data_IF_147411572020
#
_entry.id   IF_147411572020
#
_cell.length_a   1.000
_cell.length_b   1.000
_cell.length_c   1.000
_cell.angle_alpha   90.00
_cell.angle_beta   90.00
_cell.angle_gamma   90.00
#
_symmetry.space_group_name_H-M   'P 1'
#
loop_
_entity.id
_entity.type
_entity.pdbx_description
1 polymer ?
#
# COMPACT_ATOMS: atom_id res chain seq x y z
N UNK A 1 -31.03 -15.96 -26.14
CA UNK A 1 -31.31 -14.34 -25.67
C UNK A 1 -29.58 -13.58 -25.82
N UNK A 2 -29.43 -12.75 -26.21
CA UNK A 2 -28.71 -11.66 -25.72
C UNK A 2 -28.68 -11.44 -24.72
N UNK A 3 -28.12 -11.59 -23.80
CA UNK A 3 -28.21 -10.87 -22.47
C UNK A 3 -27.50 -9.30 -22.74
N UNK A 4 -28.13 -8.43 -22.18
CA UNK A 4 -27.94 -6.81 -22.20
C UNK A 4 -26.94 -6.53 -21.11
N UNK A 5 -25.38 -6.97 -21.06
CA UNK A 5 -24.19 -7.12 -20.77
C UNK A 5 -23.98 -5.71 -19.65
N UNK A 6 -24.41 -4.25 -20.66
CA UNK A 6 -24.07 -2.91 -20.33
C UNK A 6 -24.71 -2.50 -19.18
N UNK A 7 -26.03 -3.26 -18.97
CA UNK A 7 -26.99 -2.58 -17.39
C UNK A 7 -26.45 -3.61 -16.60
N UNK A 8 -25.39 -4.76 -16.26
CA UNK A 8 -25.41 -5.61 -15.33
C UNK A 8 -24.60 -4.81 -14.33
N UNK A 9 -25.17 -4.81 -12.90
CA UNK A 9 -24.64 -3.98 -11.89
C UNK A 9 -23.03 -4.71 -11.89
N UNK A 10 -22.66 -3.35 -11.72
CA UNK A 10 -20.91 -3.18 -11.18
C UNK A 10 -20.66 -2.25 -10.34
N UNK A 11 -19.39 -2.14 -9.57
CA UNK A 11 -19.00 -1.37 -8.78
C UNK A 11 -16.86 -1.03 -9.12
N UNK A 12 -17.16 0.24 -9.07
CA UNK A 12 -15.61 0.75 -9.63
C UNK A 12 -14.76 1.05 -8.58
N UNK A 13 -13.38 0.28 -8.52
CA UNK A 13 -12.17 0.59 -8.19
C UNK A 13 -11.54 2.18 -8.49
N UNK A 14 -10.96 2.71 -7.42
CA UNK A 14 -10.04 3.88 -8.63
C UNK A 14 -9.30 4.52 -7.05
N UNK A 15 -7.76 4.16 -7.90
CA UNK A 15 -6.61 4.02 -6.70
C UNK A 15 -6.25 5.47 -7.41
N UNK A 16 -6.17 6.76 -6.36
CA UNK A 16 -5.79 8.13 -7.21
C UNK A 16 -4.34 8.56 -6.51
N UNK A 17 -3.62 8.53 -6.90
CA UNK A 17 -2.21 8.62 -6.35
C UNK A 17 -1.68 10.14 -7.40
N UNK A 18 -0.33 10.54 -6.65
CA UNK A 18 0.04 12.23 -6.99
C UNK A 18 0.03 12.30 -8.43
N UNK A 19 0.41 11.24 -9.39
CA UNK A 19 -0.43 11.56 -10.54
C UNK A 19 -0.83 11.15 -11.86
N UNK A 20 -0.75 9.98 -11.32
CA UNK A 20 -2.11 8.94 -12.14
C UNK A 20 -2.98 8.37 -11.11
N UNK A 21 -4.25 7.85 -11.92
CA UNK A 21 -5.58 7.49 -11.71
C UNK A 21 -5.49 6.21 -11.63
N UNK A 22 -5.25 4.60 -11.08
CA UNK A 22 -5.49 3.24 -11.48
C UNK A 22 -7.12 3.15 -11.20
N UNK A 23 -7.90 2.57 -12.11
CA UNK A 23 -9.22 2.29 -12.52
C UNK A 23 -9.66 0.94 -12.68
N UNK A 24 -10.39 -0.35 -11.98
CA UNK A 24 -11.08 -1.00 -12.58
C UNK A 24 -12.55 -1.42 -12.10
N UNK A 25 -13.15 -2.54 -12.88
CA UNK A 25 -14.50 -2.88 -12.84
C UNK A 25 -14.88 -3.95 -12.24
N UNK A 26 -15.66 -4.64 -10.97
CA UNK A 26 -15.48 -5.04 -10.42
C UNK A 26 -17.53 -5.76 -10.60
N UNK A 27 -17.65 -7.07 -10.77
CA UNK A 27 -18.99 -7.40 -10.94
C UNK A 27 -19.79 -7.73 -9.57
N UNK A 28 -20.97 -8.31 -9.74
CA UNK A 28 -21.70 -8.36 -8.17
C UNK A 28 -21.13 -9.57 -8.02
N UNK A 29 -20.32 -10.81 -8.83
CA UNK A 29 -20.29 -12.29 -8.80
C UNK A 29 -18.90 -12.20 -7.95
N UNK A 30 -18.43 -10.53 -7.55
CA UNK A 30 -16.85 -10.65 -7.42
C UNK A 30 -15.64 -11.02 -8.51
N UNK A 31 -15.86 -10.87 -9.70
CA UNK A 31 -14.82 -11.22 -10.92
C UNK A 31 -14.50 -9.83 -11.63
N UNK A 32 -12.95 -9.58 -11.62
CA UNK A 32 -12.70 -8.45 -12.24
C UNK A 32 -13.10 -8.56 -13.67
N UNK A 33 -13.97 -7.34 -14.38
CA UNK A 33 -13.90 -6.95 -15.76
C UNK A 33 -12.76 -6.69 -16.80
N UNK A 34 -11.85 -6.17 -15.50
CA UNK A 34 -10.35 -6.02 -16.25
C UNK A 34 -9.07 -5.98 -15.46
N UNK A 35 -8.20 -7.11 -16.63
CA UNK A 35 -7.46 -7.77 -16.42
C UNK A 35 -5.97 -7.11 -16.09
N UNK A 36 -5.79 -5.97 -16.58
CA UNK A 36 -4.29 -4.93 -16.56
C UNK A 36 -4.78 -3.52 -16.04
N UNK A 37 -3.78 -3.07 -15.98
CA UNK A 37 -3.72 -1.68 -15.20
C UNK A 37 -3.87 -0.79 -16.21
N UNK A 38 -5.22 0.52 -15.72
CA UNK A 38 -5.81 1.37 -16.84
C UNK A 38 -5.41 2.64 -16.26
N UNK A 39 -4.37 3.30 -16.49
CA UNK A 39 -3.70 4.75 -15.87
C UNK A 39 -4.20 5.34 -16.89
N UNK A 40 -5.05 7.01 -15.74
CA UNK A 40 -4.89 7.89 -16.47
C UNK A 40 -4.39 9.21 -15.53
N UNK A 41 -4.68 10.21 -16.08
CA UNK A 41 -3.50 11.11 -15.21
C UNK A 41 -4.71 11.97 -13.85
N UNK A 42 -3.91 11.73 -12.72
CA UNK A 42 -4.99 12.13 -11.62
C UNK A 42 -5.45 13.64 -11.67
N UNK A 43 -4.28 14.13 -12.30
CA UNK A 43 -4.83 15.90 -11.99
C UNK A 43 -4.52 16.42 -10.73
N UNK A 44 -4.14 15.71 -9.36
CA UNK A 44 -4.12 16.18 -8.23
C UNK A 44 -3.16 17.68 -8.53
N UNK A 45 -2.14 17.75 -8.88
CA UNK A 45 -1.18 19.06 -8.99
C UNK A 45 -1.94 20.25 -9.55
N UNK A 46 -3.00 20.13 -10.06
CA UNK A 46 -4.19 20.81 -11.12
C UNK A 46 -4.84 21.88 -10.18
N UNK A 47 -5.18 21.09 -9.18
CA UNK A 47 -6.40 21.42 -7.88
C UNK A 47 -7.33 20.39 -7.88
N UNK A 48 -8.42 20.71 -6.67
CA UNK A 48 -9.47 19.71 -6.48
C UNK A 48 -9.88 19.63 -7.45
N UNK A 49 -10.43 20.52 -8.42
CA UNK A 49 -11.54 20.35 -9.25
C UNK A 49 -11.64 19.41 -10.31
N UNK A 50 -10.17 19.76 -10.65
CA UNK A 50 -9.09 19.01 -11.36
C UNK A 50 -9.23 17.70 -11.63
N UNK A 51 -8.87 17.06 -10.56
CA UNK A 51 -8.46 15.57 -9.96
C UNK A 51 -10.03 15.30 -9.83
N UNK A 52 -10.91 15.92 -9.31
CA UNK A 52 -12.95 15.51 -9.68
C UNK A 52 -13.38 15.34 -10.90
N UNK A 53 -12.91 16.26 -11.78
CA UNK A 53 -12.85 15.88 -13.00
C UNK A 53 -12.42 14.33 -14.08
N UNK A 54 -10.90 14.69 -13.61
CA UNK A 54 -9.88 13.70 -13.65
C UNK A 54 -10.30 12.23 -13.17
N UNK A 55 -11.21 11.66 -11.95
CA UNK A 55 -12.02 10.60 -11.30
C UNK A 55 -12.78 10.17 -12.55
N UNK A 56 -14.02 11.30 -12.67
CA UNK A 56 -14.99 10.88 -14.09
C UNK A 56 -14.73 10.51 -14.58
N UNK A 57 -13.21 10.75 -15.59
CA UNK A 57 -12.91 10.86 -16.82
C UNK A 57 -11.93 8.81 -16.35
N UNK A 58 -11.42 8.46 -15.46
CA UNK A 58 -11.03 7.31 -14.92
C UNK A 58 -12.22 5.82 -15.24
N UNK A 59 -12.64 6.56 -14.37
CA UNK A 59 -14.27 5.47 -14.40
C UNK A 59 -14.97 5.26 -15.89
N UNK A 60 -14.78 6.27 -16.68
CA UNK A 60 -15.71 6.23 -17.62
C UNK A 60 -15.01 5.10 -18.69
N UNK A 61 -13.44 5.76 -18.67
CA UNK A 61 -12.79 5.01 -19.58
C UNK A 61 -12.68 3.49 -19.17
N UNK A 62 -13.09 2.58 -17.75
CA UNK A 62 -12.87 1.89 -17.48
C UNK A 62 -14.29 0.98 -18.00
N UNK A 63 -15.18 1.66 -17.50
CA UNK A 63 -16.61 1.23 -18.16
C UNK A 63 -16.42 1.10 -20.00
N UNK A 64 -15.65 1.95 -20.06
CA UNK A 64 -15.68 1.76 -21.93
C UNK A 64 -15.32 0.26 -22.17
N UNK A 65 -13.59 -0.13 -21.57
CA UNK A 65 -13.25 -1.04 -21.56
C UNK A 65 -14.04 -2.24 -21.27
N UNK A 66 -14.99 -2.01 -20.68
CA UNK A 66 -16.25 -3.32 -20.20
C UNK A 66 -17.28 -3.28 -21.09
N UNK A 67 -17.54 -2.42 -21.42
CA UNK A 67 -18.92 -2.49 -22.26
C UNK A 67 -19.94 -1.95 -21.43
N UNK A 68 -19.54 -1.50 -20.06
CA UNK A 68 -20.43 -1.23 -18.73
C UNK A 68 -21.14 0.25 -18.97
N UNK A 69 -22.20 0.54 -18.76
CA UNK A 69 -22.50 2.05 -18.39
C UNK A 69 -22.42 2.80 -17.40
N UNK A 70 -22.56 3.76 -17.13
CA UNK A 70 -22.73 4.51 -15.88
C UNK A 70 -23.78 4.13 -14.92
N UNK A 71 -25.28 3.89 -15.66
CA UNK A 71 -26.19 3.38 -15.06
C UNK A 71 -26.07 1.65 -13.97
N UNK A 72 -25.17 1.59 -14.76
CA UNK A 72 -24.87 0.40 -14.48
C UNK A 72 -24.12 0.12 -12.84
N UNK A 73 -23.58 1.14 -12.61
CA UNK A 73 -22.44 1.41 -11.43
C UNK A 73 -23.39 1.68 -9.96
N UNK A 74 -22.78 0.46 -9.13
CA UNK A 74 -23.78 0.53 -7.28
C UNK A 74 -23.06 1.67 -6.46
N UNK A 75 -21.69 1.12 -6.76
CA UNK A 75 -20.79 2.18 -5.88
C UNK A 75 -19.88 1.99 -6.34
N UNK A 76 -18.82 3.08 -6.10
CA UNK A 76 -17.25 3.48 -6.47
C UNK A 76 -16.30 3.12 -5.16
N UNK A 77 -15.38 2.32 -5.45
CA UNK A 77 -14.38 2.76 -3.90
C UNK A 77 -13.38 3.53 -4.33
N UNK A 78 -12.88 4.12 -3.83
CA UNK A 78 -12.08 5.29 -3.62
C UNK A 78 -10.24 5.39 -2.94
N UNK A 79 -9.87 5.28 -3.10
CA UNK A 79 -8.46 5.10 -2.32
C UNK A 79 -7.25 6.09 -2.57
N UNK A 80 -6.81 6.61 -2.06
CA UNK A 80 -5.53 8.03 -1.99
C UNK A 80 -4.27 7.80 -0.85
N UNK A 81 -2.96 7.79 -1.11
CA UNK A 81 -1.86 7.83 -0.53
C UNK A 81 -2.54 8.92 0.98
N UNK A 82 -2.52 8.37 1.95
CA UNK A 82 -2.21 9.20 3.54
C UNK A 82 -1.69 10.25 3.23
N UNK A 83 -1.90 10.79 4.49
CA UNK A 83 -3.18 10.67 5.78
C UNK A 83 -3.98 11.62 5.16
N UNK A 84 -4.87 10.33 5.71
CA UNK A 84 -6.89 11.42 5.68
C UNK A 84 -7.93 10.36 6.65
N UNK A 85 -8.60 11.07 7.22
CA UNK A 85 -9.42 10.40 7.99
C UNK A 85 -9.95 8.98 7.37
N UNK A 86 -10.55 8.84 8.34
CA UNK A 86 -11.93 7.67 7.66
C UNK A 86 -13.24 7.89 6.69
N UNK A 87 -13.52 9.14 7.03
CA UNK A 87 -13.93 9.95 6.44
C UNK A 87 -13.76 10.45 4.54
N UNK A 88 -12.47 10.07 4.56
CA UNK A 88 -12.00 10.34 3.37
C UNK A 88 -11.75 12.53 3.21
N UNK A 89 -11.48 12.87 4.16
CA UNK A 89 -11.02 14.06 4.59
C UNK A 89 -9.23 14.17 4.24
N UNK A 90 -8.53 14.94 3.38
CA UNK A 90 -7.31 14.94 3.25
C UNK A 90 -6.68 15.98 4.71
N UNK A 91 -5.59 15.39 5.05
CA UNK A 91 -5.27 15.90 6.57
C UNK A 91 -4.20 17.11 6.29
N UNK A 92 -4.09 18.14 6.61
CA UNK A 92 -3.14 19.32 6.85
C UNK A 92 -1.49 19.23 6.78
N UNK A 93 -1.35 17.86 7.21
CA UNK A 93 0.09 17.49 7.17
C UNK A 93 0.71 16.15 7.13
N UNK A 94 1.33 15.93 6.34
CA UNK A 94 2.05 14.66 5.91
C UNK A 94 1.45 14.20 4.85
N UNK A 95 0.51 15.25 3.99
CA UNK A 95 0.27 14.12 2.14
C UNK A 95 0.81 14.75 1.48
N UNK A 96 2.09 13.89 1.00
CA UNK A 96 2.85 14.19 0.22
C UNK A 96 2.30 14.57 -1.10
N UNK A 97 1.44 13.79 -1.46
CA UNK A 97 0.77 13.83 -3.07
C UNK A 97 0.24 15.19 -2.95
N UNK A 98 -0.94 15.28 -1.46
CA UNK A 98 -1.60 16.55 -1.34
C UNK A 98 -1.12 17.68 -0.58
N UNK A 99 -0.18 18.07 -0.76
CA UNK A 99 0.89 19.18 -0.03
C UNK A 99 0.34 20.11 -0.08
N UNK A 100 -0.23 20.86 -1.27
CA UNK A 100 -0.90 22.25 -1.23
C UNK A 100 -2.13 22.35 -0.57
N UNK A 101 -2.36 23.57 0.04
CA UNK A 101 -2.95 24.65 0.76
C UNK A 101 -4.66 24.12 0.49
N UNK A 102 -4.97 23.68 -0.96
CA UNK A 102 -6.61 23.41 -1.45
C UNK A 102 -6.73 22.07 -0.96
N UNK A 103 -6.01 21.55 -0.83
CA UNK A 103 -6.28 19.83 -0.12
C UNK A 103 -6.68 19.51 1.59
N UNK A 104 -5.99 20.87 2.13
CA UNK A 104 -6.10 20.84 3.80
C UNK A 104 -7.33 20.97 4.17
N UNK A 105 -8.05 19.56 4.78
CA UNK A 105 -9.46 19.83 5.43
C UNK A 105 -10.29 19.40 4.02
N UNK A 106 -9.48 19.16 2.21
CA UNK A 106 -10.67 18.51 1.89
C UNK A 106 -11.35 17.34 1.84
N UNK A 107 -12.62 17.55 2.14
CA UNK A 107 -13.88 16.38 1.98
C UNK A 107 -13.64 15.83 0.41
N UNK A 108 -13.03 15.18 0.37
CA UNK A 108 -12.51 14.24 -1.04
C UNK A 108 -13.48 13.37 -1.39
N UNK A 109 -13.72 12.21 -0.71
CA UNK A 109 -14.42 11.37 -0.39
C UNK A 109 -15.96 11.65 -0.77
N UNK A 110 -16.58 12.78 -0.43
CA UNK A 110 -17.67 13.37 -0.59
C UNK A 110 -17.69 14.50 -1.90
N UNK A 111 -17.01 14.84 -2.02
CA UNK A 111 -16.71 15.60 -3.58
C UNK A 111 -16.83 14.74 -4.56
N UNK A 112 -16.23 13.84 -4.85
CA UNK A 112 -16.36 13.05 -5.63
C UNK A 112 -17.83 12.17 -5.65
N UNK A 113 -18.27 11.68 -4.56
CA UNK A 113 -19.73 11.21 -4.03
C UNK A 113 -20.85 12.44 -4.90
N UNK A 114 -20.74 13.57 -4.33
CA UNK A 114 -21.28 14.73 -5.25
C UNK A 114 -21.39 14.66 -6.63
N UNK A 115 -19.69 14.97 -7.33
CA UNK A 115 -19.94 14.63 -8.52
C UNK A 115 -20.19 14.00 -9.94
N UNK A 116 -20.24 12.56 -8.78
CA UNK A 116 -20.63 10.78 -9.66
C UNK A 116 -22.05 10.79 -9.69
N UNK A 117 -22.60 11.31 -8.37
CA UNK A 117 -24.05 11.13 -8.09
C UNK A 117 -23.80 9.55 -7.80
N UNK A 118 -22.76 8.94 -7.21
CA UNK A 118 -22.98 7.26 -6.53
C UNK A 118 -22.30 7.24 -5.18
N UNK A 119 -22.75 6.76 -4.47
CA UNK A 119 -22.03 5.75 -3.32
C UNK A 119 -20.61 6.28 -3.05
N UNK A 120 -19.86 6.49 -2.69
CA UNK A 120 -18.39 6.50 -2.35
C UNK A 120 -17.59 5.95 -1.41
N UNK A 121 -17.15 4.83 -1.05
CA UNK A 121 -16.70 3.94 0.14
C UNK A 121 -14.82 4.48 -0.13
N UNK A 122 -14.27 5.15 1.05
CA UNK A 122 -13.20 5.43 1.26
C UNK A 122 -12.34 4.60 1.57
N UNK A 123 -10.80 4.32 1.16
CA UNK A 123 -9.86 3.73 1.94
C UNK A 123 -8.84 4.85 2.05
N UNK A 124 -7.42 4.57 2.54
CA UNK A 124 -6.12 4.70 1.86
C UNK A 124 -5.45 3.66 1.38
N UNK A 125 -4.58 3.76 0.33
CA UNK A 125 -3.81 2.81 -0.60
C UNK A 125 -3.52 1.97 0.41
N UNK A 126 -2.94 1.87 1.35
CA UNK A 126 -2.29 0.55 2.39
C UNK A 126 -3.26 -0.19 2.61
N UNK A 127 -4.74 0.03 2.88
CA UNK A 127 -5.71 -0.94 3.46
C UNK A 127 -6.83 -1.24 2.35
N UNK A 128 -5.87 -0.36 1.25
CA UNK A 128 -6.83 -1.10 -0.31
C UNK A 128 -6.03 -2.30 -0.21
N UNK A 129 -4.72 -1.89 -0.36
CA UNK A 129 -4.27 -2.91 -0.84
C UNK A 129 -3.87 -4.64 0.32
N UNK A 130 -4.14 -4.36 1.27
CA UNK A 130 -4.17 -5.10 1.99
C UNK A 130 -5.56 -5.88 2.40
N UNK A 131 -6.64 -5.03 1.70
CA UNK A 131 -7.54 -6.19 1.25
C UNK A 131 -8.13 -6.95 0.36
N UNK A 132 -7.02 -6.14 -0.61
CA UNK A 132 -7.28 -6.96 -1.99
C UNK A 132 -6.44 -8.40 -1.75
N UNK A 133 -4.94 -8.17 -1.14
CA UNK A 133 -4.18 -9.06 -0.56
C UNK A 133 -5.00 -10.46 0.27
N UNK A 134 -5.34 -9.67 1.25
CA UNK A 134 -6.46 -10.61 1.55
C UNK A 134 -7.46 -11.46 1.24
N UNK A 135 -8.14 -10.87 0.47
CA UNK A 135 -9.43 -11.44 -0.06
C UNK A 135 -8.79 -12.65 -1.27
N UNK A 136 -7.60 -12.35 -1.74
CA UNK A 136 -7.27 -12.86 -2.62
C UNK A 136 -6.78 -14.52 -2.03
N UNK A 137 -6.16 -14.26 -0.92
CA UNK A 137 -5.29 -15.28 0.10
C UNK A 137 -6.32 -16.12 0.80
N UNK A 138 -7.54 -15.74 0.79
CA UNK A 138 -8.77 -16.34 1.84
C UNK A 138 -9.54 -17.04 1.12
N UNK A 139 -9.87 -16.23 -0.03
CA UNK A 139 -10.92 -16.21 -0.85
C UNK A 139 -12.84 -16.65 -0.33
N UNK A 140 -13.25 -17.99 -0.24
CA UNK A 140 -14.94 -17.68 0.61
C UNK A 140 -14.46 -18.24 2.22
N UNK A 141 -13.24 -18.05 2.51
CA UNK A 141 -12.79 -17.77 4.63
C UNK A 141 -12.61 -16.59 4.35
N UNK A 142 -12.71 -15.38 3.71
CA UNK A 142 -11.87 -14.40 4.03
C UNK A 142 -12.85 -13.53 5.22
N UNK A 143 -13.85 -13.78 5.41
CA UNK A 143 -14.62 -13.19 6.20
C UNK A 143 -14.78 -13.59 7.83
N UNK A 144 -13.64 -15.14 7.61
CA UNK A 144 -13.35 -15.54 9.16
C UNK A 144 -12.36 -15.19 9.71
N UNK A 145 -11.18 -14.42 8.39
CA UNK A 145 -9.87 -14.22 8.49
C UNK A 145 -9.35 -13.36 8.98
N UNK A 146 -7.64 -13.19 9.42
CA UNK A 146 -7.23 -12.29 9.82
C UNK A 146 -5.89 -12.00 9.05
N UNK A 147 -5.25 -10.80 8.69
CA UNK A 147 -4.25 -10.50 8.12
C UNK A 147 -3.71 -9.24 8.18
N UNK A 148 -2.63 -9.05 8.34
CA UNK A 148 -1.56 -7.86 8.33
C UNK A 148 -0.90 -7.33 7.36
N UNK A 149 -1.10 -6.42 6.65
CA UNK A 149 0.17 -6.18 5.28
C UNK A 149 0.96 -4.96 5.48
N UNK A 150 2.43 -5.08 4.81
CA UNK A 150 3.32 -4.09 4.77
C UNK A 150 3.70 -3.66 3.52
N UNK A 151 3.39 -3.00 3.12
CA UNK A 151 3.31 -1.90 1.82
C UNK A 151 4.71 -1.26 1.33
N UNK A 152 5.42 -1.30 1.47
CA UNK A 152 7.15 -0.78 1.35
C UNK A 152 7.05 0.05 -0.26
N UNK A 153 6.89 0.94 -0.13
CA UNK A 153 6.96 2.16 -1.04
C UNK A 153 8.16 3.83 -0.50
N UNK A 154 7.54 5.02 -1.07
CA UNK A 154 8.52 5.91 -0.73
C UNK A 154 8.70 5.69 0.97
N UNK A 155 7.12 5.71 1.25
CA UNK A 155 6.97 5.54 2.62
C UNK A 155 6.88 4.06 2.72
N UNK A 156 6.29 3.84 3.96
CA UNK A 156 5.49 2.14 4.47
C UNK A 156 4.31 3.07 4.82
N UNK A 157 3.36 2.01 4.31
CA UNK A 157 2.17 1.96 3.97
C UNK A 157 1.63 0.59 4.70
N UNK A 158 0.38 0.47 4.99
CA UNK A 158 -0.09 -0.86 5.34
C UNK A 158 -1.51 -1.25 5.66
N UNK A 159 -2.06 -1.97 5.89
CA UNK A 159 -3.19 -2.26 6.52
C UNK A 159 -3.67 -3.71 7.64
N UNK A 160 -4.79 -3.47 8.89
CA UNK A 160 -5.13 -4.44 9.30
C UNK A 160 -6.64 -5.26 8.93
N UNK A 161 -6.17 -6.28 8.80
CA UNK A 161 -7.88 -7.29 8.49
C UNK A 161 -8.19 -8.02 9.15
N UNK A 162 -9.36 -7.66 10.25
CA UNK A 162 -10.16 -8.71 10.96
C UNK A 162 -11.08 -9.16 10.80
N UNK A 163 -11.13 -10.50 11.03
CA UNK A 163 -12.61 -10.87 10.25
C UNK A 163 -12.75 -10.45 9.11
N UNK A 164 -12.09 -10.66 8.21
CA UNK A 164 -12.52 -10.40 7.01
C UNK A 164 -12.69 -8.14 6.46
N UNK A 165 -12.73 -7.77 7.70
CA UNK A 165 -13.05 -6.31 7.86
C UNK A 165 -11.84 -5.53 7.79
N UNK A 166 -12.03 -4.68 7.22
CA UNK A 166 -10.13 -3.15 7.39
C UNK A 166 -10.59 -2.73 8.63
N UNK A 167 -9.94 -2.55 9.57
CA UNK A 167 -9.56 -1.78 10.94
C UNK A 167 -9.01 -0.25 10.51
N UNK A 168 -10.07 0.52 10.77
CA UNK A 168 -10.01 2.05 10.58
C UNK A 168 -9.45 2.84 11.63
N UNK A 169 -9.67 2.19 13.03
CA UNK A 169 -9.75 3.22 14.41
C UNK A 169 -10.88 4.32 14.06
N UNK A 170 -10.20 4.82 15.44
CA UNK A 170 -11.50 6.28 15.77
C UNK A 170 -11.34 6.80 14.66
N UNK A 171 -10.42 7.38 14.39
CA UNK A 171 -9.65 8.28 13.25
C UNK A 171 -9.06 8.08 12.07
N UNK A 172 -9.17 6.58 11.41
CA UNK A 172 -8.62 6.48 10.46
C UNK A 172 -7.47 6.26 10.21
N UNK A 173 -6.78 6.13 11.45
CA UNK A 173 -5.04 5.86 11.62
C UNK A 173 -4.81 4.37 12.25
N UNK A 174 -5.65 3.50 12.13
CA UNK A 174 -5.45 2.05 12.34
C UNK A 174 -4.61 1.57 11.28
N UNK A 175 -3.27 0.78 11.18
CA UNK A 175 -2.89 0.37 10.14
C UNK A 175 -1.53 1.64 9.81
N UNK A 176 -1.66 2.40 10.29
CA UNK A 176 -0.85 3.25 9.66
C UNK A 176 0.93 2.31 10.38
N UNK A 177 1.61 1.18 10.02
CA UNK A 177 2.54 0.17 10.46
C UNK A 177 3.46 1.10 10.13
N UNK A 178 3.95 1.76 9.34
CA UNK A 178 4.92 2.37 9.37
C UNK A 178 5.92 3.13 10.80
N UNK A 179 4.66 3.85 11.02
CA UNK A 179 4.57 4.50 12.53
C UNK A 179 5.12 4.11 13.46
N UNK A 180 4.69 2.38 13.74
CA UNK A 180 5.33 1.91 14.78
C UNK A 180 6.89 1.52 15.34
N UNK A 181 6.52 2.11 16.41
CA UNK A 181 8.74 1.73 16.90
C UNK A 181 8.62 0.95 17.34
N UNK A 182 10.12 0.45 16.59
CA UNK A 182 10.06 -0.90 17.07
C UNK A 182 11.91 -1.14 18.00
N UNK A 183 12.25 -2.05 18.49
CA UNK A 183 13.75 -1.84 19.23
C UNK A 183 14.79 -2.13 17.93
N UNK A 184 15.89 -1.13 18.34
CA UNK A 184 16.80 -0.89 17.85
C UNK A 184 17.82 -1.86 17.80
N UNK A 185 17.85 -2.37 18.77
CA UNK A 185 19.54 -3.30 19.13
C UNK A 185 19.09 -4.01 18.29
N UNK A 186 20.73 -4.63 17.40
CA UNK A 186 21.14 -5.46 16.59
C UNK A 186 20.24 -5.64 15.21
N UNK A 187 19.12 -4.54 15.31
CA UNK A 187 19.05 -3.96 14.15
C UNK A 187 20.18 -3.66 13.04
N UNK A 188 20.94 -2.35 13.81
CA UNK A 188 21.64 -1.28 13.05
C UNK A 188 23.38 -1.68 13.67
N UNK A 189 24.34 -1.60 12.70
CA UNK A 189 25.48 -1.69 13.00
C UNK A 189 25.76 -1.34 13.76
N UNK A 190 27.08 -1.28 14.45
CA UNK A 190 27.95 -0.36 15.39
C UNK A 190 28.40 0.82 15.00
N UNK A 191 27.90 2.33 15.62
CA UNK A 191 28.16 3.19 15.76
C UNK A 191 26.82 3.69 14.19
N UNK A 192 26.22 2.86 13.88
CA UNK A 192 24.99 3.34 13.09
C UNK A 192 23.91 4.14 13.83
N UNK A 193 23.82 5.46 13.06
CA UNK A 193 22.83 6.68 13.77
C UNK A 193 21.48 5.90 13.62
N UNK A 194 20.94 6.08 15.07
CA UNK A 194 19.33 5.91 15.14
C UNK A 194 18.51 6.43 13.80
N UNK A 195 17.52 5.49 12.78
CA UNK A 195 16.78 6.40 11.78
C UNK A 195 16.13 7.12 12.18
N UNK A 196 15.96 8.26 11.57
CA UNK A 196 14.45 9.46 11.69
C UNK A 196 13.18 9.28 10.51
N UNK A 197 11.90 9.64 10.89
CA UNK A 197 10.83 9.38 9.88
C UNK A 197 10.90 10.89 9.65
N UNK A 198 10.64 11.35 8.35
CA UNK A 198 10.01 12.57 7.95
C UNK A 198 8.45 13.13 8.94
N UNK A 199 8.09 12.19 9.40
CA UNK A 199 6.59 12.96 10.56
C UNK A 199 7.39 13.19 11.53
N UNK A 200 8.92 12.95 11.72
CA UNK A 200 9.15 13.39 13.02
C UNK A 200 9.87 12.62 14.16
N UNK A 201 8.94 11.10 14.06
CA UNK A 201 9.43 9.96 14.49
C UNK A 201 11.22 9.89 14.41
N UNK A 202 11.81 8.96 15.98
CA UNK A 202 12.61 8.35 15.42
C UNK A 202 12.79 6.92 15.92
N UNK A 203 12.75 5.90 14.88
CA UNK A 203 13.11 4.75 15.27
C UNK A 203 11.61 3.61 15.03
N UNK A 204 10.98 4.35 14.09
CA UNK A 204 9.74 3.71 13.38
C UNK A 204 10.27 3.05 12.36
N UNK A 205 9.69 1.83 12.50
CA UNK A 205 9.62 0.92 10.88
C UNK A 205 9.85 1.45 9.37
N UNK A 206 9.67 2.70 9.18
CA UNK A 206 9.70 3.49 8.04
C UNK A 206 10.46 4.07 7.47
N UNK A 207 11.30 4.53 9.00
CA UNK A 207 12.63 5.13 8.95
C UNK A 207 13.67 3.99 8.85
N UNK A 208 13.30 2.85 8.72
CA UNK A 208 14.15 2.09 8.73
C UNK A 208 13.90 1.48 6.79
N UNK A 209 12.58 0.88 6.70
CA UNK A 209 11.82 0.03 5.74
C UNK A 209 11.27 0.56 4.50
N UNK A 210 12.08 2.07 4.37
CA UNK A 210 11.16 2.57 3.21
C UNK A 210 11.95 2.86 1.92
N UNK A 211 11.60 3.77 0.75
CA UNK A 211 12.96 4.40 0.11
C UNK A 211 13.49 5.26 0.71
N UNK A 212 12.18 6.26 1.33
CA UNK A 212 13.51 7.69 2.35
C UNK A 212 14.11 7.05 3.36
N UNK A 213 13.97 5.86 3.94
CA UNK A 213 14.63 5.16 5.06
C UNK A 213 16.20 5.02 4.89
N UNK A 214 15.91 4.23 3.55
CA UNK A 214 17.24 4.03 2.74
C UNK A 214 18.20 5.29 2.03
N UNK A 215 17.39 6.44 1.33
CA UNK A 215 17.74 7.32 1.23
C UNK A 215 18.43 8.33 2.43
N UNK A 216 17.77 8.57 3.58
CA UNK A 216 17.89 9.61 4.56
C UNK A 216 18.96 8.72 5.61
N UNK A 217 18.79 7.45 5.76
CA UNK A 217 19.44 6.71 6.94
C UNK A 217 20.37 5.81 7.14
N UNK A 218 19.87 4.87 5.96
CA UNK A 218 20.94 3.78 5.87
C UNK A 218 22.11 3.87 5.09
N UNK A 219 21.58 4.04 3.76
CA UNK A 219 22.55 4.23 2.55
C UNK A 219 23.78 5.29 2.94
N UNK A 220 23.54 6.32 3.29
CA UNK A 220 24.61 7.31 4.30
C UNK A 220 25.57 6.41 4.75
N UNK A 221 25.23 5.72 5.99
CA UNK A 221 25.60 5.10 6.87
C UNK A 221 26.85 3.82 5.96
N UNK A 222 26.00 3.73 5.14
CA UNK A 222 26.68 1.82 4.33
C UNK A 222 28.20 2.27 3.17
N UNK A 223 27.56 3.70 2.82
CA UNK A 223 28.43 4.41 2.18
C UNK A 223 30.15 4.73 2.80
N UNK A 224 29.98 5.18 4.27
CA UNK A 224 31.16 5.15 4.89
C UNK A 224 31.82 3.71 5.01
N UNK A 225 30.90 2.67 5.08
CA UNK A 225 31.41 1.49 5.24
C UNK A 225 32.26 0.88 4.16
N UNK A 226 31.32 0.89 2.75
CA UNK A 226 32.20 0.49 1.54
C UNK A 226 32.21 2.46 0.83
N UNK A 227 33.37 2.76 0.74
CA UNK A 227 33.35 4.11 0.38
C UNK A 227 33.79 4.09 -0.98
N UNK A 228 34.30 2.92 -1.56
CA UNK A 228 34.65 2.68 -3.52
C UNK A 228 33.49 1.85 -3.80
N UNK A 229 32.12 1.52 -2.84
CA UNK A 229 31.26 1.33 -3.68
C UNK A 229 30.52 1.71 -4.74
N UNK A 230 30.00 1.54 -5.80
CA UNK A 230 29.44 2.36 -7.56
C UNK A 230 28.24 3.27 -6.72
N UNK A 231 27.53 2.96 -5.94
CA UNK A 231 26.38 3.95 -5.74
C UNK A 231 26.78 5.44 -4.84
N UNK A 232 28.66 5.16 -4.47
CA UNK A 232 28.74 6.42 -4.23
C UNK A 232 29.17 7.60 -5.75
N UNK A 233 29.25 7.38 -5.98
CA UNK A 233 29.75 8.15 -7.46
C UNK A 233 28.01 8.53 -8.24
N UNK A 234 26.96 7.86 -7.74
CA UNK A 234 25.66 9.28 -8.13
C UNK A 234 25.52 10.63 -7.97
N UNK A 235 25.22 10.59 -8.73
CA UNK A 235 24.69 12.39 -8.48
C UNK A 235 23.57 12.88 -7.48
N UNK A 236 22.97 11.66 -6.38
CA UNK A 236 22.22 11.82 -5.32
C UNK A 236 22.36 10.97 -4.53
N UNK A 237 21.94 11.08 -3.54
CA UNK A 237 21.64 9.63 -2.40
C UNK A 237 20.12 9.56 -2.73
N UNK A 238 19.33 10.30 -3.55
CA UNK A 238 18.04 9.66 -4.17
C UNK A 238 17.93 8.66 -5.30
N UNK A 239 18.86 8.94 -6.22
CA UNK A 239 19.23 8.40 -7.06
C UNK A 239 20.09 6.74 -6.81
N UNK A 240 20.69 7.31 -6.28
CA UNK A 240 21.98 5.79 -5.26
C UNK A 240 20.50 4.70 -5.00
N UNK A 241 19.71 4.96 -3.68
CA UNK A 241 18.63 4.99 -3.25
C UNK A 241 17.69 3.85 -3.80
N UNK A 242 17.28 4.81 -5.09
CA UNK A 242 16.59 3.71 -5.69
C UNK A 242 17.34 2.76 -6.76
N UNK A 243 18.87 2.54 -7.00
CA UNK A 243 19.70 1.56 -7.70
C UNK A 243 20.02 0.72 -6.51
N UNK A 244 19.81 0.94 -5.21
CA UNK A 244 19.73 -0.39 -4.24
C UNK A 244 19.57 -1.98 -4.89
N UNK A 245 18.37 -1.74 -4.93
CA UNK A 245 17.65 -2.81 -5.13
C UNK A 245 18.62 -3.52 -6.12
N UNK A 246 18.90 -3.05 -7.48
CA UNK A 246 19.69 -3.96 -8.54
C UNK A 246 20.86 -4.58 -7.94
N UNK A 247 21.48 -3.74 -7.03
CA UNK A 247 22.94 -4.08 -6.41
C UNK A 247 22.30 -5.56 -5.77
N UNK A 248 21.31 -5.48 -4.77
CA UNK A 248 20.43 -6.56 -4.51
C UNK A 248 20.55 -7.84 -4.91
N UNK A 249 19.58 -7.59 -5.86
CA UNK A 249 19.03 -8.55 -6.47
C UNK A 249 20.50 -9.56 -7.38
N UNK A 250 21.74 -8.34 -7.73
CA UNK A 250 23.02 -9.61 -7.89
C UNK A 250 24.03 -9.88 -6.79
N UNK A 251 23.33 -10.07 -5.51
CA UNK A 251 24.15 -10.35 -4.67
C UNK A 251 25.02 -9.13 -3.85
N UNK A 252 25.22 -8.15 -4.00
CA UNK A 252 26.09 -7.27 -3.49
C UNK A 252 26.14 -7.15 -2.13
N UNK A 253 26.90 -7.16 -1.80
CA UNK A 253 26.89 -7.14 0.26
C UNK A 253 26.38 -6.20 0.62
N UNK A 254 27.05 -4.93 0.24
CA UNK A 254 26.37 -3.69 1.44
C UNK A 254 24.77 -4.00 0.62
N UNK A 255 24.05 -3.44 -0.72
CA UNK A 255 22.83 -3.70 -1.07
C UNK A 255 21.84 -5.13 -0.17
N UNK A 256 22.53 -6.23 0.43
CA UNK A 256 21.67 -6.96 0.73
C UNK A 256 21.87 -6.78 2.86
N UNK A 257 23.04 -5.70 3.14
CA UNK A 257 22.75 -5.43 4.39
C UNK A 257 21.69 -4.46 4.72
N UNK A 258 21.60 -4.01 3.80
CA UNK A 258 20.41 -2.57 3.76
C UNK A 258 19.10 -3.31 3.77
N UNK A 259 18.63 -4.54 2.78
CA UNK A 259 17.83 -4.59 2.55
C UNK A 259 17.25 -6.05 4.07
N UNK A 260 18.13 -6.37 4.76
CA UNK A 260 18.37 -7.17 5.72
C UNK A 260 18.03 -6.44 6.89
N UNK A 261 18.28 -5.07 7.12
CA UNK A 261 17.74 -4.33 8.13
C UNK A 261 16.63 -3.64 7.68
N UNK A 262 16.14 -3.43 6.61
CA UNK A 262 14.72 -3.55 6.02
C UNK A 262 13.48 -4.83 6.32
N UNK A 263 14.26 -6.16 6.52
CA UNK A 263 13.59 -6.82 6.27
C UNK A 263 13.15 -7.56 8.33
N UNK A 264 14.30 -7.12 9.08
CA UNK A 264 14.42 -7.26 10.02
C UNK A 264 13.13 -6.18 11.05
N UNK A 265 12.93 -5.07 10.48
CA UNK A 265 12.53 -4.01 10.36
C UNK A 265 10.90 -4.31 10.52
N UNK A 266 10.31 -4.98 9.43
CA UNK A 266 9.10 -5.46 9.32
C UNK A 266 8.96 -6.77 10.00
N UNK A 267 9.61 -7.31 10.06
CA UNK A 267 9.91 -8.82 11.06
C UNK A 267 9.62 -8.31 12.77
N UNK A 268 10.23 -7.35 12.94
CA UNK A 268 9.67 -6.79 14.43
C UNK A 268 8.17 -6.19 14.30
N UNK A 269 8.25 -5.77 13.41
CA UNK A 269 6.72 -4.88 13.34
C UNK A 269 5.58 -5.97 13.74
N UNK A 270 5.81 -6.93 12.43
CA UNK A 270 4.68 -8.21 12.34
C UNK A 270 4.93 -8.56 13.63
N UNK A 271 6.22 -8.84 14.60
CA UNK A 271 6.23 -9.44 15.78
C UNK A 271 5.42 -8.91 16.63
N UNK A 272 4.78 -7.24 17.16
CA UNK A 272 4.64 -6.79 17.96
C UNK A 272 2.98 -6.98 17.23
N UNK A 273 3.01 -6.78 15.80
CA UNK A 273 0.92 -6.88 15.55
C UNK A 273 0.33 -8.24 16.04
N UNK A 274 1.14 -9.66 15.70
CA UNK A 274 0.64 -10.62 15.76
C UNK A 274 0.36 -10.68 17.56
N UNK A 275 1.05 -9.56 18.58
CA UNK A 275 0.36 -9.70 20.05
C UNK A 275 -0.70 -9.04 20.04
N UNK A 276 -0.89 -8.41 19.37
CA UNK A 276 -2.28 -7.04 19.33
C UNK A 276 -3.84 -7.59 18.66
N UNK A 277 -3.27 -8.54 17.08
CA UNK A 277 -4.48 -9.30 16.56
C UNK A 277 -4.51 -10.54 15.60
N UNK A 278 -3.18 -11.63 16.74
CA UNK A 278 -3.06 -12.83 16.02
C UNK A 278 -3.23 -13.24 14.29
N UNK A 279 -2.49 -12.35 13.66
CA UNK A 279 -3.45 -12.44 12.38
C UNK A 279 -2.98 -13.96 11.58
N UNK A 280 -3.73 -14.63 10.52
CA UNK A 280 -3.77 -15.52 10.26
C UNK A 280 -2.44 -15.57 8.90
N UNK A 281 -2.46 -14.23 8.15
CA UNK A 281 -1.20 -14.02 7.06
C UNK A 281 -0.80 -12.88 7.21
N UNK A 282 0.44 -12.90 6.93
CA UNK A 282 1.59 -11.34 6.59
C UNK A 282 1.72 -11.13 5.11
N UNK A 283 1.36 -10.23 4.71
CA UNK A 283 2.04 -10.16 3.65
C UNK A 283 2.88 -8.58 3.39
N UNK A 284 3.77 -8.70 2.55
CA UNK A 284 4.87 -8.05 2.15
C UNK A 284 4.71 -7.41 0.84
N UNK A 285 4.44 -6.03 0.58
CA UNK A 285 4.30 -5.25 -1.01
C UNK A 285 5.17 -4.32 -1.22
N UNK A 286 4.73 -3.90 -2.43
CA UNK A 286 5.40 -2.61 -2.55
C UNK A 286 6.80 -3.12 -3.60
N UNK A 287 8.00 -2.02 -3.52
CA UNK A 287 8.87 -1.86 -4.51
C UNK A 287 9.81 -3.63 -4.37
N UNK A 288 9.69 -3.82 -3.13
CA UNK A 288 10.39 -4.98 -3.01
C UNK A 288 10.09 -6.55 -4.20
N UNK A 289 8.74 -5.90 -3.93
CA UNK A 289 7.88 -7.46 -4.99
C UNK A 289 8.12 -7.50 -6.36
N UNK A 290 8.85 -5.96 -6.88
CA UNK A 290 9.02 -5.92 -8.63
C UNK A 290 10.37 -6.16 -8.77
N UNK A 291 11.28 -6.86 -7.75
CA UNK A 291 12.24 -7.51 -7.95
C UNK A 291 12.39 -8.67 -8.37
N UNK A 292 13.87 -9.25 -8.76
CA UNK A 292 14.11 -10.50 -8.98
C UNK A 292 13.34 -11.79 -8.06
N UNK A 293 12.67 -13.00 -8.55
CA UNK A 293 12.09 -13.90 -7.96
C UNK A 293 12.95 -14.38 -6.79
N UNK A 294 14.31 -14.91 -7.01
CA UNK A 294 15.33 -14.88 -5.86
C UNK A 294 15.31 -14.15 -4.91
N UNK A 295 15.22 -12.62 -5.58
CA UNK A 295 15.68 -11.80 -4.11
C UNK A 295 14.30 -11.43 -3.53
N UNK A 296 13.18 -11.41 -3.62
CA UNK A 296 11.79 -11.68 -3.27
C UNK A 296 11.52 -12.89 -2.32
N UNK A 297 11.97 -13.71 -2.28
CA UNK A 297 12.24 -14.98 -1.87
C UNK A 297 12.95 -14.93 -0.29
N UNK A 298 14.11 -14.62 -0.73
CA UNK A 298 15.40 -14.08 -0.04
C UNK A 298 14.74 -12.84 1.13
N UNK A 299 14.32 -12.07 0.24
CA UNK A 299 13.76 -11.06 1.41
C UNK A 299 12.72 -11.38 2.01
N UNK A 300 11.37 -12.07 1.77
CA UNK A 300 10.29 -12.80 2.10
C UNK A 300 11.19 -13.96 3.55
N UNK A 301 11.96 -15.15 2.93
CA UNK A 301 12.10 -15.29 4.45
C UNK A 301 12.92 -14.51 4.99
N UNK A 302 13.69 -13.34 4.90
CA UNK A 302 14.17 -12.63 5.99
C UNK A 302 13.44 -12.28 6.68
N UNK A 303 12.28 -11.30 6.91
CA UNK A 303 11.28 -11.06 7.02
C UNK A 303 10.16 -12.29 7.99
N UNK A 304 10.76 -13.42 7.49
CA UNK A 304 9.80 -14.05 8.50
C UNK A 304 10.81 -14.80 9.13
N UNK A 305 12.18 -14.66 9.58
CA UNK A 305 13.14 -14.82 10.11
C UNK A 305 12.97 -14.19 11.23
N UNK A 306 12.81 -12.88 11.23
CA UNK A 306 12.70 -12.11 11.78
C UNK A 306 11.28 -11.63 12.44
N UNK A 307 10.42 -12.33 12.48
CA UNK A 307 9.34 -12.30 12.67
C UNK A 307 9.00 -13.39 14.05
N UNK A 308 9.33 -13.04 15.46
CA UNK A 308 9.09 -14.09 16.55
C UNK A 308 7.46 -14.30 16.75
N UNK A 309 7.26 -15.14 16.66
CA UNK A 309 5.90 -15.51 16.64
C UNK A 309 5.71 -17.18 17.82
N UNK A 310 4.59 -16.89 18.66
CA UNK A 310 4.60 -17.93 19.91
C UNK A 310 4.67 -19.10 18.74
N UNK A 311 4.40 -20.71 19.58
CA UNK A 311 4.79 -21.94 18.93
C UNK A 311 3.27 -21.96 18.14
N UNK A 312 2.29 -21.63 18.92
CA UNK A 312 0.95 -21.82 18.39
C UNK A 312 0.12 -21.03 16.94
N UNK A 313 1.14 -19.80 16.84
CA UNK A 313 0.80 -18.73 15.63
C UNK A 313 1.86 -19.27 14.63
N UNK A 314 3.07 -19.67 14.79
CA UNK A 314 3.76 -20.31 13.83
C UNK A 314 3.79 -21.11 13.22
N UNK A 315 3.29 -22.03 13.44
CA UNK A 315 2.22 -23.07 13.10
C UNK A 315 1.11 -23.44 11.70
N UNK A 316 0.22 -21.95 11.90
CA UNK A 316 -0.45 -21.67 11.17
C UNK A 316 -0.46 -20.00 10.28
N UNK A 317 0.97 -19.28 10.54
CA UNK A 317 1.03 -18.28 9.95
C UNK A 317 1.45 -18.63 8.78
N UNK A 318 0.83 -18.08 7.58
CA UNK A 318 0.79 -17.71 6.29
C UNK A 318 2.34 -16.46 5.98
N UNK A 319 3.37 -16.33 5.29
CA UNK A 319 3.68 -15.61 5.03
C UNK A 319 3.46 -15.15 3.06
N UNK A 320 3.06 -14.41 2.77
CA UNK A 320 2.62 -14.01 1.24
C UNK A 320 3.35 -12.60 1.29
N UNK A 321 3.57 -12.64 -0.30
CA UNK A 321 3.95 -11.22 -0.84
C UNK A 321 2.39 -11.12 -1.49
N UNK A 322 2.01 -9.35 -1.39
CA UNK A 322 0.91 -8.61 -1.72
C UNK A 322 0.73 -9.27 -3.93
N UNK A 323 -0.32 -10.16 -4.16
CA UNK A 323 -0.27 -10.24 -5.52
C UNK A 323 -0.38 -8.98 -6.07
N UNK A 324 0.03 -9.09 -8.11
CA UNK A 324 -1.02 -8.10 -8.63
C UNK A 324 -0.56 -6.48 -8.10
N UNK A 325 0.56 -6.00 -7.70
CA UNK A 325 0.69 -5.55 -6.64
C UNK A 325 0.13 -3.57 -7.25
N UNK A 326 0.55 -3.60 -8.75
CA UNK A 326 -0.22 -2.66 -9.68
C UNK A 326 -1.33 -2.41 -9.40
N UNK A 327 -2.46 -2.72 -9.30
CA UNK A 327 -3.53 -3.05 -9.21
C UNK A 327 -4.01 -3.11 -8.30
N UNK A 328 -3.44 -3.35 -7.06
CA UNK A 328 -3.70 -3.66 -5.35
C UNK A 328 -4.68 -2.63 -5.03
N UNK A 329 -4.62 -1.77 -5.02
CA UNK A 329 -4.94 -0.29 -4.62
C UNK A 329 -6.53 -0.70 -4.94
N UNK A 330 -6.64 -0.03 -6.98
CA UNK A 330 -7.80 -0.01 -7.33
C UNK A 330 -8.84 -1.34 -7.12
N UNK A 331 -8.06 -2.86 -7.63
CA UNK A 331 -8.94 -4.08 -6.66
C UNK A 331 -9.57 -4.10 -5.41
N UNK A 332 -8.78 -3.69 -4.48
CA UNK A 332 -9.10 -3.71 -3.28
C UNK A 332 -10.07 -2.37 -3.02
N UNK A 333 -10.15 -1.32 -3.66
CA UNK A 333 -11.07 -0.04 -3.25
C UNK A 333 -12.46 -0.76 -4.20
N UNK A 334 -12.34 -1.19 -5.25
CA UNK A 334 -13.70 -1.74 -5.68
C UNK A 334 -14.11 -3.40 -4.85
N UNK A 335 -12.86 -3.95 -4.13
CA UNK A 335 -14.02 -4.97 -3.15
C UNK A 335 -14.42 -4.60 -2.22
N UNK A 336 -14.29 -3.55 -1.36
CA UNK A 336 -14.28 -2.27 -0.55
C UNK A 336 -15.51 -1.95 -1.09
N UNK A 337 -15.89 -1.28 -1.83
CA UNK A 337 -17.15 -1.07 -2.41
C UNK A 337 -18.39 -2.34 -2.81
N UNK A 338 -18.07 -3.53 -3.15
CA UNK A 338 -18.95 -4.35 -3.07
C UNK A 338 -18.83 -4.76 -1.84
N UNK A 339 -18.47 -5.26 -0.94
CA UNK A 339 -18.40 -5.34 0.54
C UNK A 339 -19.86 -4.09 1.03
N UNK A 340 -19.87 -2.95 0.83
CA UNK A 340 -20.64 -1.81 1.01
C UNK A 340 -21.95 -1.94 0.79
N UNK A 341 -22.36 -2.63 -0.29
CA UNK A 341 -23.37 -3.08 -1.15
C UNK A 341 -24.12 -4.21 -1.06
N UNK A 342 -23.58 -5.16 -0.25
CA UNK A 342 -23.83 -6.81 -0.27
C UNK A 342 -24.70 -7.01 1.03
N UNK A 343 -25.80 -7.48 1.20
CA UNK A 343 -26.86 -7.44 2.33
C UNK A 343 -26.30 -7.82 3.38
#
# INVERSE_FOLDING_TARGET
MSVNKENDAVVVGLDVGGTKTNATVLDESGVFLIDRMTETPSRVHQGTAAAIEAIGFAMDRALGITGRSRAAVRAVGLDTPGPASAAGVISAKGATNFSERQWWGFDFRGAVERSLHLPVIYNNDGNAAALYAHERQFGGEAAIRSSISAIVGTGLGGGVIESGEVVRGASGMAGELGHVHIPMEGLLAPGQPVPFCNCGFVGDVESVASLCGIENNLLPYWLTEYPDHPLADEDSLHAAAKHVRGFGERGDEMALRIFEQQAMAIGRMFTIAANFTDPDAYFVGGGVIEAEPHFRDWFLTKVREHTHLREEQALAAIFALVPDLDMAGARGSAMAALHAIRP
#
